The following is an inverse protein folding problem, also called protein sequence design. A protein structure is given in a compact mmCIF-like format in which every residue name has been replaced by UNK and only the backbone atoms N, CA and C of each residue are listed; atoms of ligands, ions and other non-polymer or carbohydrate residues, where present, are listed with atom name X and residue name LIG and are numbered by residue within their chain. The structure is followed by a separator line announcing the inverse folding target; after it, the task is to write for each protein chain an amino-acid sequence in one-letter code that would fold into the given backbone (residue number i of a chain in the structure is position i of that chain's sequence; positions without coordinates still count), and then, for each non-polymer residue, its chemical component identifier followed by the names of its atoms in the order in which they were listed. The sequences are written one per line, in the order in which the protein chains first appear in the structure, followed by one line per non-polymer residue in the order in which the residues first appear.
data_IF_757916148459
#
_entry.id   IF_757916148459
#
_cell.length_a   1.000
_cell.length_b   1.000
_cell.length_c   1.000
_cell.angle_alpha   90.00
_cell.angle_beta   90.00
_cell.angle_gamma   90.00
#
_symmetry.space_group_name_H-M   'P 1'
#
loop_
_entity.id
_entity.type
_entity.pdbx_description
1 polymer ?
#
# COMPACT_ATOMS: atom_id res chain seq x y z
N UNK A 1 14.36 3.19 15.53
CA UNK A 1 14.66 3.63 14.23
C UNK A 1 13.56 2.79 13.51
N UNK A 2 12.68 2.98 12.76
CA UNK A 2 11.99 2.51 11.79
C UNK A 2 12.89 1.14 10.86
N UNK A 3 12.06 -0.31 11.09
CA UNK A 3 12.94 -1.16 10.28
C UNK A 3 12.41 -1.49 8.69
N UNK A 4 11.42 -0.81 8.60
CA UNK A 4 10.95 -0.43 7.02
C UNK A 4 10.67 1.36 6.64
N UNK A 5 11.50 1.08 5.32
CA UNK A 5 11.04 2.64 5.09
C UNK A 5 10.45 2.05 3.13
N UNK A 6 9.83 2.88 3.23
CA UNK A 6 9.30 3.46 2.00
C UNK A 6 10.06 4.17 1.02
N UNK A 7 10.05 3.58 -0.13
CA UNK A 7 11.30 4.06 -1.49
C UNK A 7 10.66 5.18 -2.07
N UNK A 8 9.85 4.68 -3.06
CA UNK A 8 8.82 5.11 -3.63
C UNK A 8 7.17 4.15 -4.06
N UNK A 9 6.27 5.12 -4.42
CA UNK A 9 5.13 4.94 -4.43
C UNK A 9 4.62 5.02 -6.10
N UNK A 10 4.86 4.50 -6.91
CA UNK A 10 4.18 4.81 -8.45
C UNK A 10 2.77 4.96 -8.48
N UNK A 11 1.98 6.16 -8.98
CA UNK A 11 0.29 5.62 -8.94
C UNK A 11 0.55 5.40 -10.73
N UNK A 12 -0.19 4.13 -10.91
CA UNK A 12 -0.22 3.53 -12.19
C UNK A 12 -1.83 3.97 -12.97
N UNK A 13 -1.87 3.84 -14.26
CA UNK A 13 -3.12 4.05 -14.75
C UNK A 13 -3.70 5.73 -14.51
N UNK A 14 -3.16 6.93 -14.35
CA UNK A 14 -3.49 7.99 -13.74
C UNK A 14 -3.40 9.03 -15.01
N UNK A 15 -4.20 9.70 -15.58
CA UNK A 15 -5.51 9.83 -14.94
C UNK A 15 -6.75 8.55 -15.47
N UNK A 16 -7.47 8.12 -14.74
CA UNK A 16 -8.44 7.11 -14.89
C UNK A 16 -9.94 7.26 -14.81
N UNK A 17 -10.43 6.35 -15.18
CA UNK A 17 -12.36 6.38 -14.36
C UNK A 17 -12.63 6.09 -13.23
N UNK A 18 -13.48 6.30 -12.69
CA UNK A 18 -13.79 6.35 -11.20
C UNK A 18 -13.91 4.77 -11.15
N UNK A 19 -14.31 4.02 -11.65
CA UNK A 19 -14.86 3.07 -11.51
C UNK A 19 -13.68 1.81 -12.17
N UNK A 20 -12.63 2.19 -12.61
CA UNK A 20 -11.21 1.47 -12.46
C UNK A 20 -10.48 1.01 -11.19
N UNK A 21 -9.44 -0.07 -10.90
CA UNK A 21 -8.89 0.00 -9.78
C UNK A 21 -8.15 0.76 -9.91
N UNK A 22 -7.75 0.91 -8.36
CA UNK A 22 -6.92 1.94 -8.47
C UNK A 22 -5.04 1.06 -8.28
N UNK A 23 -4.04 1.39 -8.81
CA UNK A 23 -2.53 0.21 -8.78
C UNK A 23 -1.82 1.22 -8.56
N UNK A 24 -0.80 0.58 -7.20
CA UNK A 24 0.42 1.59 -6.71
C UNK A 24 1.18 0.47 -6.85
N UNK A 25 2.53 0.84 -7.88
CA UNK A 25 3.69 0.09 -7.86
C UNK A 25 4.34 0.61 -6.31
N UNK A 26 4.77 0.13 -5.05
CA UNK A 26 5.06 0.12 -3.94
C UNK A 26 6.72 -0.44 -3.93
N UNK A 27 7.87 0.22 -3.32
CA UNK A 27 8.81 0.15 -3.57
C UNK A 27 9.39 0.42 -1.79
N UNK A 28 9.95 -0.56 -1.04
CA UNK A 28 9.96 -0.30 0.35
C UNK A 28 11.46 -0.81 0.89
N UNK A 29 12.66 -0.74 1.79
CA UNK A 29 13.73 -1.31 2.03
C UNK A 29 13.19 -1.76 3.50
N UNK A 30 13.53 -3.00 3.64
CA UNK A 30 13.66 -3.61 5.01
C UNK A 30 15.12 -3.49 5.19
N UNK A 31 15.37 -2.71 6.97
CA UNK A 31 16.70 -3.20 7.19
C UNK A 31 17.04 -4.35 7.65
N UNK A 32 16.54 -5.40 8.04
CA UNK A 32 16.77 -6.84 8.62
C UNK A 32 15.44 -7.50 8.84
N UNK A 33 15.90 -8.77 8.63
CA UNK A 33 14.34 -9.67 8.27
C UNK A 33 13.12 -9.89 9.58
N UNK A 34 12.16 -9.53 9.20
CA UNK A 34 10.72 -9.53 9.96
C UNK A 34 10.21 -10.64 9.85
N UNK A 35 9.92 -11.55 10.73
CA UNK A 35 9.54 -12.67 11.33
C UNK A 35 7.79 -12.54 10.89
N UNK A 36 7.14 -11.28 11.11
CA UNK A 36 6.14 -11.12 11.26
C UNK A 36 5.23 -10.73 9.81
N UNK A 37 4.23 -10.52 9.90
CA UNK A 37 4.08 -10.25 8.00
C UNK A 37 3.71 -8.44 8.33
N UNK A 38 3.95 -7.45 7.20
CA UNK A 38 3.58 -5.77 7.33
C UNK A 38 2.31 -6.07 6.19
N UNK A 39 1.25 -5.54 7.16
CA UNK A 39 -0.29 -5.21 6.62
C UNK A 39 -0.02 -3.56 6.12
N UNK A 40 -0.51 -3.71 4.38
CA UNK A 40 -0.58 -2.78 3.51
C UNK A 40 -2.10 -2.80 3.11
N UNK A 41 -2.71 -1.20 3.96
CA UNK A 41 -4.20 -0.99 3.06
C UNK A 41 -4.14 0.47 2.27
N UNK A 42 -5.52 -0.05 1.70
CA UNK A 42 -5.93 1.35 0.64
C UNK A 42 -6.82 1.81 1.46
N UNK A 43 -6.79 3.15 1.68
CA UNK A 43 -7.91 3.74 2.08
C UNK A 43 -8.58 4.76 1.49
N UNK A 44 -9.78 4.75 1.15
CA UNK A 44 -10.38 5.90 0.24
C UNK A 44 -11.38 7.00 1.09
N UNK A 45 -10.87 8.26 1.30
CA UNK A 45 -10.90 8.77 1.91
C UNK A 45 -12.60 9.54 1.58
N UNK A 46 -13.97 9.18 2.14
CA UNK A 46 -14.92 9.43 1.27
C UNK A 46 -15.55 11.18 1.81
N UNK A 47 -15.07 11.10 3.02
CA UNK A 47 -15.26 12.69 3.06
C UNK A 47 -13.91 13.45 4.41
N UNK A 48 -13.61 14.70 3.37
CA UNK A 48 -12.50 15.19 4.08
C UNK A 48 -12.82 15.62 5.51
N UNK A 49 -13.82 15.75 5.93
CA UNK A 49 -14.42 16.21 7.29
C UNK A 49 -15.20 15.32 8.18
N UNK A 50 -15.07 13.98 8.05
CA UNK A 50 -15.01 12.70 8.74
C UNK A 50 -14.92 11.01 8.58
N UNK A 51 -13.88 10.83 9.03
CA UNK A 51 -13.16 9.21 8.81
C UNK A 51 -14.67 7.90 8.86
N UNK A 52 -15.76 8.99 9.52
CA UNK A 52 -16.65 7.81 9.72
C UNK A 52 -17.56 6.89 7.75
N UNK A 53 -16.97 7.95 7.01
CA UNK A 53 -16.89 7.55 5.53
C UNK A 53 -16.02 6.74 4.82
N UNK A 54 -14.53 6.77 5.87
CA UNK A 54 -13.24 6.19 5.04
C UNK A 54 -13.47 4.53 4.75
N UNK A 55 -12.73 3.72 3.38
CA UNK A 55 -13.24 3.02 3.21
C UNK A 55 -11.74 2.05 2.54
N UNK A 56 -12.03 1.29 3.50
CA UNK A 56 -10.79 0.22 3.24
C UNK A 56 -11.16 -0.54 1.85
N UNK A 57 -10.36 -0.35 0.79
CA UNK A 57 -10.51 -0.64 -0.72
C UNK A 57 -10.22 -2.30 -0.53
N UNK A 58 -8.92 -2.48 0.12
CA UNK A 58 -8.52 -3.66 0.34
C UNK A 58 -7.13 -3.70 1.48
N UNK A 59 -6.70 -4.97 1.59
CA UNK A 59 -6.11 -4.91 3.14
C UNK A 59 -4.92 -6.16 3.00
N UNK A 60 -3.89 -6.37 2.14
CA UNK A 60 -2.80 -7.50 1.68
C UNK A 60 -1.56 -7.42 2.99
N UNK A 61 -1.52 -8.86 3.15
CA UNK A 61 -0.29 -9.26 4.03
C UNK A 61 0.59 -9.80 3.40
N UNK A 62 1.89 -8.71 3.68
CA UNK A 62 3.38 -10.22 3.40
C UNK A 62 4.11 -9.63 3.97
N UNK A 63 4.72 -11.16 3.51
CA UNK A 63 5.67 -11.64 5.16
C UNK A 63 6.04 -13.35 5.41
N UNK A 64 6.54 -13.71 5.89
CA UNK A 64 7.66 -12.85 6.56
C UNK A 64 8.60 -12.39 5.58
N UNK A 65 9.56 -11.11 5.79
CA UNK A 65 10.02 -10.23 4.86
C UNK A 65 11.72 -10.11 5.14
N UNK A 66 12.00 -10.95 4.14
CA UNK A 66 13.80 -10.85 4.27
C UNK A 66 14.37 -9.33 4.23
N UNK A 67 15.45 -8.85 4.82
CA UNK A 67 16.40 -7.64 4.65
C UNK A 67 16.92 -7.45 3.10
N UNK A 68 16.30 -6.13 2.90
CA UNK A 68 16.74 -6.12 1.36
C UNK A 68 15.74 -4.96 1.04
N UNK A 69 15.63 -4.56 -0.69
CA UNK A 69 15.10 -3.18 -1.46
C UNK A 69 13.70 -4.59 -1.94
N UNK A 70 12.40 -4.39 -1.28
CA UNK A 70 11.45 -4.77 -2.05
C UNK A 70 10.51 -4.50 -2.84
N UNK A 71 9.53 -5.38 -3.75
CA UNK A 71 8.71 -4.54 -4.83
C UNK A 71 7.59 -5.05 -5.28
N UNK A 72 6.03 -4.21 -5.32
CA UNK A 72 5.19 -5.16 -5.68
C UNK A 72 4.16 -4.11 -5.96
N UNK A 73 3.33 -4.42 -7.13
CA UNK A 73 1.68 -3.89 -7.01
C UNK A 73 1.08 -4.13 -6.10
N UNK A 74 0.13 -3.16 -5.72
CA UNK A 74 -0.87 -3.11 -4.99
C UNK A 74 -1.94 -2.38 -5.49
N UNK A 75 -3.53 -3.61 -5.99
CA UNK A 75 -4.30 -3.27 -6.95
C UNK A 75 -5.46 -3.64 -5.97
N UNK A 76 -6.27 -2.44 -5.88
CA UNK A 76 -7.71 -2.72 -5.11
C UNK A 76 -8.88 -2.05 -5.86
N UNK A 77 -9.84 -2.54 -6.20
CA UNK A 77 -11.11 -1.87 -6.66
C UNK A 77 -12.10 -0.71 -6.21
N UNK A 78 -12.56 -0.17 -6.99
CA UNK A 78 -12.87 1.17 -6.67
C UNK A 78 -14.35 1.32 -6.05
#
# INVERSE_FOLDING_TARGET
MAKVQVLNVAVLDNPSPFGNPFQFEITFECMEDLPEDLEWKIIYVGSAESEEYDQILDSVLVGPVPAGRHMFVFQADA
#
